data_IF_956886571930
#
_entry.id   IF_956886571930
#
_cell.length_a   1.000
_cell.length_b   1.000
_cell.length_c   1.000
_cell.angle_alpha   90.00
_cell.angle_beta   90.00
_cell.angle_gamma   90.00
#
_symmetry.space_group_name_H-M   'P 1'
#
loop_
_entity.id
_entity.type
_entity.pdbx_description
1 polymer ?
#
# COMPACT_ATOMS: atom_id res chain seq x y z
N UNK A 1 -1.55 -28.28 -9.73
CA UNK A 1 -0.88 -26.90 -8.13
C UNK A 1 -0.08 -25.91 -8.52
N UNK A 2 0.68 -25.87 -9.80
CA UNK A 2 1.11 -24.57 -10.17
C UNK A 2 0.67 -24.02 -11.18
N UNK A 3 -0.22 -24.12 -11.65
CA UNK A 3 -1.09 -23.31 -12.51
C UNK A 3 -1.60 -22.15 -12.06
N UNK A 4 -2.48 -22.42 -10.95
CA UNK A 4 -2.96 -20.74 -9.97
C UNK A 4 -1.76 -19.61 -9.91
N UNK A 5 -0.35 -20.23 -10.00
CA UNK A 5 0.76 -19.36 -9.28
C UNK A 5 1.00 -18.68 -10.58
N UNK A 6 0.71 -18.90 -12.12
CA UNK A 6 1.20 -18.55 -12.91
C UNK A 6 0.40 -17.29 -13.33
N UNK A 7 -0.56 -17.09 -13.26
CA UNK A 7 -2.23 -16.50 -13.48
C UNK A 7 -2.43 -15.42 -12.36
N UNK A 8 -1.68 -16.00 -11.03
CA UNK A 8 -1.85 -14.94 -9.83
C UNK A 8 -1.28 -13.69 -9.85
N UNK A 9 -2.13 -12.35 -9.87
CA UNK A 9 -1.52 -11.20 -10.01
C UNK A 9 -0.53 -11.34 -9.14
N UNK A 10 -0.36 -11.93 -7.71
CA UNK A 10 0.30 -11.63 -6.58
C UNK A 10 -0.09 -13.22 -5.53
N UNK A 11 0.54 -13.31 -4.52
CA UNK A 11 0.98 -14.08 -3.88
C UNK A 11 1.12 -13.28 -1.93
N UNK A 12 0.42 -13.69 -1.56
CA UNK A 12 0.70 -13.13 0.03
C UNK A 12 1.36 -14.18 0.72
N UNK A 13 2.10 -14.33 1.58
CA UNK A 13 2.59 -15.48 2.52
C UNK A 13 2.70 -14.55 3.76
N UNK A 14 2.01 -15.15 5.27
CA UNK A 14 1.72 -15.16 6.18
C UNK A 14 1.35 -16.25 7.29
N UNK A 15 2.56 -17.43 7.35
CA UNK A 15 2.37 -18.43 7.32
C UNK A 15 2.70 -18.63 9.37
N UNK A 16 2.94 -17.45 9.76
CA UNK A 16 2.94 -17.13 11.19
C UNK A 16 4.21 -17.50 11.80
N UNK A 17 4.98 -17.97 11.14
CA UNK A 17 6.66 -18.03 11.16
C UNK A 17 7.34 -17.69 10.12
N UNK A 18 8.31 -17.38 10.18
CA UNK A 18 9.15 -16.62 9.47
C UNK A 18 10.31 -17.47 8.55
N UNK A 19 10.48 -19.02 9.30
CA UNK A 19 10.70 -20.11 8.78
C UNK A 19 10.16 -20.50 7.72
N UNK A 20 8.89 -20.73 7.79
CA UNK A 20 7.65 -21.38 7.07
C UNK A 20 7.61 -20.52 5.71
N UNK A 21 7.68 -19.17 5.98
CA UNK A 21 7.48 -17.80 5.34
C UNK A 21 8.91 -18.17 4.20
N UNK A 22 9.78 -18.47 4.96
CA UNK A 22 11.04 -18.46 3.96
C UNK A 22 10.82 -19.74 2.72
N UNK A 23 10.45 -21.45 3.23
CA UNK A 23 10.66 -22.04 2.36
C UNK A 23 8.87 -21.77 1.36
N UNK A 24 8.00 -21.12 1.85
CA UNK A 24 6.69 -20.91 0.84
C UNK A 24 7.53 -19.65 -0.01
N UNK A 25 8.02 -19.16 0.22
CA UNK A 25 8.82 -17.97 -0.62
C UNK A 25 9.38 -18.31 -2.06
N UNK A 26 10.49 -19.54 -1.12
CA UNK A 26 11.40 -19.86 -2.18
C UNK A 26 10.45 -20.96 -3.43
N UNK A 27 9.89 -21.83 -2.08
CA UNK A 27 8.88 -22.40 -3.14
C UNK A 27 8.22 -21.44 -4.37
N UNK A 28 7.47 -21.01 -3.82
CA UNK A 28 6.78 -19.72 -5.24
C UNK A 28 7.97 -19.53 -5.96
N UNK A 29 8.90 -19.19 -5.90
CA UNK A 29 9.88 -18.67 -6.72
C UNK A 29 10.44 -19.72 -7.68
N UNK A 30 10.82 -20.67 -6.80
CA UNK A 30 10.77 -21.19 -7.79
C UNK A 30 9.78 -21.98 -8.80
N UNK A 31 8.60 -22.11 -8.63
CA UNK A 31 7.71 -22.44 -9.67
C UNK A 31 7.53 -21.29 -10.66
N UNK A 32 7.40 -20.12 -9.90
CA UNK A 32 7.01 -18.71 -10.57
C UNK A 32 8.14 -17.65 -10.41
N UNK A 33 9.46 -17.43 -10.90
CA UNK A 33 10.28 -16.28 -10.63
C UNK A 33 9.25 -14.89 -10.75
N UNK A 34 8.73 -14.88 -11.48
CA UNK A 34 7.68 -12.98 -11.93
C UNK A 34 6.77 -13.09 -11.08
N UNK A 35 6.05 -13.98 -10.29
CA UNK A 35 4.92 -13.50 -9.37
C UNK A 35 5.42 -12.56 -8.73
N UNK A 36 4.32 -11.92 -8.15
CA UNK A 36 4.66 -10.52 -7.09
C UNK A 36 4.26 -11.13 -6.22
N UNK A 37 4.97 -11.15 -5.18
CA UNK A 37 5.54 -12.04 -3.83
C UNK A 37 5.69 -10.72 -2.41
N UNK A 38 4.16 -10.93 -1.33
CA UNK A 38 4.01 -10.27 -0.29
C UNK A 38 4.51 -10.97 0.62
N UNK A 39 5.57 -10.52 1.97
CA UNK A 39 5.49 -11.59 2.65
C UNK A 39 5.38 -10.75 4.15
N UNK A 40 4.97 -11.50 5.39
CA UNK A 40 4.82 -10.99 6.51
C UNK A 40 6.44 -11.11 7.56
N UNK A 41 7.15 -10.55 7.72
CA UNK A 41 7.93 -10.73 8.58
C UNK A 41 7.53 -10.32 9.94
N UNK A 42 7.90 -11.55 10.89
CA UNK A 42 7.77 -10.85 12.67
C UNK A 42 8.91 -10.42 12.62
N UNK A 43 10.66 -11.37 12.48
CA UNK A 43 11.70 -10.64 13.56
C UNK A 43 12.45 -10.05 12.18
N UNK A 44 13.03 -8.88 12.71
CA UNK A 44 13.47 -7.57 11.77
C UNK A 44 14.88 -8.77 10.93
N UNK A 45 15.79 -9.29 11.80
CA UNK A 45 16.78 -10.07 10.81
C UNK A 45 16.47 -10.79 9.42
N UNK A 46 14.93 -11.67 9.93
CA UNK A 46 14.35 -12.45 8.49
C UNK A 46 14.33 -11.38 7.21
N UNK A 47 14.34 -9.58 7.67
CA UNK A 47 13.70 -9.24 6.85
C UNK A 47 14.94 -8.98 5.22
N UNK A 48 16.22 -9.34 5.47
CA UNK A 48 17.09 -9.11 4.68
C UNK A 48 17.05 -10.41 3.90
N UNK A 49 16.74 -11.42 4.51
CA UNK A 49 16.32 -12.92 4.34
C UNK A 49 15.37 -13.12 3.05
N UNK A 50 14.32 -12.83 3.55
CA UNK A 50 13.15 -12.55 2.48
C UNK A 50 13.31 -11.52 1.25
N UNK A 51 14.16 -10.72 1.22
CA UNK A 51 14.51 -9.75 0.21
C UNK A 51 15.05 -10.59 -0.72
N UNK A 52 16.15 -11.04 -0.41
CA UNK A 52 17.39 -12.01 -0.93
C UNK A 52 16.66 -12.95 -1.49
N UNK A 53 15.53 -13.66 -0.92
CA UNK A 53 15.10 -14.64 -1.41
C UNK A 53 13.72 -14.50 -2.35
N UNK A 54 13.65 -13.14 -3.25
CA UNK A 54 12.82 -12.37 -4.19
C UNK A 54 11.48 -11.99 -3.54
N UNK A 55 11.56 -11.55 -2.71
CA UNK A 55 9.84 -10.95 -1.84
C UNK A 55 9.81 -9.40 -2.26
N UNK A 56 8.93 -9.15 -2.86
CA UNK A 56 8.52 -7.60 -3.45
C UNK A 56 8.31 -6.83 -2.25
N UNK A 57 7.55 -6.94 -1.46
CA UNK A 57 7.28 -6.16 -0.50
C UNK A 57 7.24 -7.29 0.64
N UNK A 58 7.99 -6.65 1.64
CA UNK A 58 7.73 -7.15 2.98
C UNK A 58 6.89 -6.13 4.36
N UNK A 59 6.00 -6.69 4.68
CA UNK A 59 5.90 -5.98 6.04
C UNK A 59 5.69 -7.01 6.80
N UNK A 60 6.12 -6.22 7.86
CA UNK A 60 6.47 -6.22 9.72
C UNK A 60 4.76 -5.90 10.36
N UNK A 61 4.11 -6.67 10.62
CA UNK A 61 2.62 -6.36 11.37
C UNK A 61 3.02 -5.80 12.69
N UNK A 62 3.75 -6.64 13.60
CA UNK A 62 4.28 -6.47 14.93
C UNK A 62 4.89 -4.67 15.08
N UNK A 63 6.03 -4.48 13.89
CA UNK A 63 6.51 -3.22 14.15
C UNK A 63 5.80 -1.95 14.04
N UNK A 64 4.17 -2.11 13.12
CA UNK A 64 3.81 -1.14 12.53
C UNK A 64 2.73 -1.02 13.56
N UNK A 65 2.30 -2.06 14.30
CA UNK A 65 1.66 -2.24 15.46
C UNK A 65 2.14 -1.28 16.51
N UNK A 66 3.68 -1.69 16.57
CA UNK A 66 4.41 -1.57 18.05
C UNK A 66 4.74 0.33 17.83
N UNK A 67 4.85 1.07 16.34
CA UNK A 67 4.71 2.29 16.10
C UNK A 67 3.33 3.35 16.44
N UNK A 68 2.29 2.39 16.36
CA UNK A 68 0.68 2.54 16.85
C UNK A 68 0.77 2.85 18.19
N UNK A 69 0.95 1.51 19.15
CA UNK A 69 1.34 1.59 20.72
C UNK A 69 2.20 2.89 20.91
N UNK A 70 3.28 3.19 20.63
CA UNK A 70 4.02 4.18 21.04
C UNK A 70 3.54 5.64 20.61
N UNK A 71 2.35 5.82 19.48
CA UNK A 71 1.63 7.05 19.14
C UNK A 71 0.66 6.79 19.75
N UNK A 72 0.03 5.57 20.39
CA UNK A 72 -1.20 6.54 21.47
C UNK A 72 -1.10 6.90 22.87
N UNK A 73 0.15 7.05 23.55
CA UNK A 73 1.14 7.64 24.66
C UNK A 73 0.35 9.01 24.35
N UNK A 74 0.37 9.64 23.00
CA UNK A 74 0.28 11.22 22.94
C UNK A 74 -0.82 11.45 22.26
N UNK A 75 -0.96 10.61 21.03
CA UNK A 75 -2.30 10.90 20.01
C UNK A 75 -3.36 10.25 20.09
N UNK A 76 -4.12 10.71 20.96
CA UNK A 76 -5.59 10.17 21.13
C UNK A 76 -6.32 9.41 19.94
N UNK A 77 -5.64 10.76 18.54
CA UNK A 77 -7.09 10.39 17.51
C UNK A 77 -6.07 9.34 16.40
N UNK A 78 -5.04 9.37 16.75
CA UNK A 78 -4.18 8.68 15.63
C UNK A 78 -4.36 7.03 15.54
N UNK A 79 -4.54 6.27 16.26
CA UNK A 79 -4.80 5.35 15.93
C UNK A 79 -6.01 4.92 15.37
N UNK A 80 -7.22 5.34 15.98
CA UNK A 80 -8.65 5.12 15.45
C UNK A 80 -8.81 5.52 14.28
N UNK A 81 -7.83 7.01 13.59
CA UNK A 81 -7.66 7.42 12.22
C UNK A 81 -7.26 6.17 11.14
N UNK A 82 -6.04 5.73 12.15
CA UNK A 82 -5.73 4.53 11.32
C UNK A 82 -6.12 3.01 11.00
N UNK A 83 -7.02 3.05 11.97
CA UNK A 83 -7.96 2.11 12.39
C UNK A 83 -9.04 2.17 10.96
N UNK A 84 -9.50 3.46 10.89
CA UNK A 84 -10.55 3.47 9.73
C UNK A 84 -9.76 3.51 8.53
N UNK A 85 -8.49 4.02 8.26
CA UNK A 85 -8.42 3.94 6.82
C UNK A 85 -7.58 2.01 6.58
N UNK A 86 -7.40 1.10 7.50
CA UNK A 86 -7.21 0.07 7.28
C UNK A 86 -8.33 -1.18 7.20
N UNK A 87 -9.60 -0.51 7.77
CA UNK A 87 -11.03 -1.33 7.67
C UNK A 87 -11.87 -0.74 6.50
N UNK A 88 -11.89 -2.32 5.78
CA UNK A 88 -12.77 -2.20 4.87
C UNK A 88 -14.39 -2.26 5.54
N UNK A 89 -14.90 -0.56 4.37
CA UNK A 89 -16.00 0.00 5.19
C UNK A 89 -15.58 1.06 6.50
N UNK A 90 -14.67 1.13 6.48
CA UNK A 90 -14.01 2.41 7.43
C UNK A 90 -14.78 3.83 6.59
N UNK A 91 -14.57 4.80 7.39
CA UNK A 91 -15.04 6.61 6.80
C UNK A 91 -14.40 7.05 5.57
N UNK A 92 -13.29 6.28 5.52
CA UNK A 92 -12.56 6.88 5.06
C UNK A 92 -11.39 5.74 3.93
N UNK A 93 -10.77 5.90 2.44
CA UNK A 93 -10.25 5.08 1.98
C UNK A 93 -8.99 5.41 1.25
N UNK A 94 -8.13 4.98 1.27
CA UNK A 94 -7.04 5.64 0.30
C UNK A 94 -6.96 4.82 -0.74
N UNK A 95 -6.91 5.48 -2.36
CA UNK A 95 -7.00 4.82 -3.48
C UNK A 95 -5.58 5.47 -4.05
N UNK A 96 -4.67 4.34 -4.77
CA UNK A 96 -3.84 4.59 -5.79
C UNK A 96 -4.53 4.48 -6.95
N UNK A 97 -4.48 5.87 -7.45
CA UNK A 97 -5.23 5.72 -9.30
C UNK A 97 -3.52 6.68 -10.15
N UNK A 98 -3.47 6.26 -11.16
CA UNK A 98 -2.68 6.40 -12.58
C UNK A 98 -3.37 7.98 -12.68
N UNK A 99 -3.03 8.68 -13.37
CA UNK A 99 -3.49 10.33 -13.91
C UNK A 99 -3.81 10.07 -15.21
N UNK A 100 -5.25 9.90 -15.36
CA UNK A 100 -5.83 10.15 -16.49
C UNK A 100 -5.80 11.56 -17.39
N UNK A 101 -6.25 11.19 -18.91
CA UNK A 101 -6.21 12.50 -20.11
C UNK A 101 -7.30 13.31 -19.04
N UNK A 102 -8.00 13.10 -18.83
CA UNK A 102 -9.23 14.48 -18.04
C UNK A 102 -8.34 14.90 -16.49
N UNK A 103 -7.41 14.19 -16.18
CA UNK A 103 -6.62 14.68 -15.18
C UNK A 103 -5.20 15.37 -15.43
N UNK A 104 -5.06 15.58 -16.77
CA UNK A 104 -3.74 16.17 -17.25
C UNK A 104 -3.96 17.66 -17.26
N UNK A 105 -2.56 18.35 -16.48
CA UNK A 105 -3.11 19.96 -16.69
C UNK A 105 -3.76 20.38 -15.29
N UNK A 106 -4.80 19.43 -14.89
CA UNK A 106 -5.12 20.16 -13.15
C UNK A 106 -4.63 20.39 -12.48
N UNK A 107 -4.74 21.40 -11.60
CA UNK A 107 -4.23 21.53 -10.05
C UNK A 107 -4.66 20.73 -9.12
N UNK A 108 -4.03 20.54 -8.48
CA UNK A 108 -4.07 19.39 -7.41
C UNK A 108 -5.23 20.11 -6.48
N UNK A 109 -5.45 21.30 -6.11
CA UNK A 109 -6.66 22.01 -5.80
C UNK A 109 -8.10 21.80 -6.60
N UNK A 110 -8.26 21.35 -7.74
CA UNK A 110 -9.39 21.10 -8.66
C UNK A 110 -9.59 19.21 -8.44
N UNK A 111 -8.99 18.68 -8.00
CA UNK A 111 -9.37 17.47 -7.52
C UNK A 111 -10.25 17.09 -6.32
N UNK A 112 -10.80 18.34 -5.43
CA UNK A 112 -12.43 17.89 -4.77
C UNK A 112 -13.32 16.86 -4.88
N UNK A 113 -14.07 16.51 -4.76
CA UNK A 113 -13.73 16.01 -3.08
C UNK A 113 -12.55 15.03 -2.06
N UNK A 114 -11.75 14.73 -3.11
CA UNK A 114 -10.39 14.03 -2.28
C UNK A 114 -9.57 14.73 -2.24
N UNK A 115 -9.29 14.16 -1.38
CA UNK A 115 -7.52 15.09 -1.10
C UNK A 115 -6.48 14.53 -1.07
N UNK A 116 -5.20 14.74 -2.32
CA UNK A 116 -4.20 14.53 -2.67
C UNK A 116 -3.15 14.39 -1.46
N UNK A 117 -2.48 13.08 -1.24
CA UNK A 117 -1.73 12.78 -0.44
C UNK A 117 -0.32 13.04 -0.62
N UNK A 118 -0.24 12.36 -1.79
CA UNK A 118 0.92 11.92 -2.98
C UNK A 118 0.86 12.20 -4.10
N UNK A 119 2.10 12.30 -4.72
CA UNK A 119 2.42 11.72 -6.53
C UNK A 119 4.07 11.45 -6.68
N UNK A 120 3.54 10.29 -7.35
CA UNK A 120 4.83 9.46 -7.91
C UNK A 120 4.94 9.86 -9.38
N UNK A 121 5.96 9.84 -9.54
CA UNK A 121 6.42 10.05 -11.29
C UNK A 121 7.44 9.22 -11.46
N UNK A 122 7.48 8.31 -12.26
CA UNK A 122 8.13 7.22 -12.74
C UNK A 122 8.82 6.64 -11.28
N UNK A 123 7.82 6.17 -10.25
CA UNK A 123 8.13 5.13 -8.93
C UNK A 123 9.38 6.10 -7.73
N UNK A 124 9.31 7.58 -7.99
CA UNK A 124 9.77 8.65 -6.97
C UNK A 124 8.89 9.71 -6.54
N UNK A 125 8.90 9.66 -5.56
CA UNK A 125 7.66 10.30 -4.46
C UNK A 125 8.39 12.23 -5.20
N UNK A 126 7.02 12.79 -5.55
CA UNK A 126 7.57 14.39 -5.55
C UNK A 126 7.27 15.18 -4.73
N UNK A 127 7.85 16.01 -4.15
CA UNK A 127 7.89 16.13 -2.56
C UNK A 127 7.07 17.17 -2.38
N UNK A 128 6.11 16.81 -1.01
CA UNK A 128 5.36 17.53 -0.18
C UNK A 128 4.87 19.43 -0.93
N UNK A 129 5.95 19.90 -0.40
CA UNK A 129 5.60 21.26 -0.60
C UNK A 129 6.03 21.48 -2.52
N UNK A 130 6.31 20.92 -3.44
CA UNK A 130 6.44 20.51 -4.87
C UNK A 130 4.32 20.28 -5.18
N UNK A 131 3.96 20.20 -4.74
CA UNK A 131 2.98 19.56 -5.38
C UNK A 131 1.05 20.28 -4.25
N UNK A 132 1.64 21.33 -3.48
CA UNK A 132 0.98 22.08 -2.62
C UNK A 132 1.22 23.78 -3.23
N UNK A 133 1.66 24.16 -4.40
CA UNK A 133 1.97 25.26 -4.53
C UNK A 133 1.63 25.37 -6.44
N UNK A 134 0.63 24.11 -6.86
CA UNK A 134 0.18 24.43 -8.25
C UNK A 134 1.72 23.26 -9.01
N UNK A 135 1.43 21.83 -8.36
CA UNK A 135 1.79 20.50 -9.51
C UNK A 135 0.79 20.62 -10.14
N UNK A 136 1.49 20.63 -11.40
CA UNK A 136 0.66 19.81 -12.74
C UNK A 136 0.76 18.72 -13.32
N UNK A 137 -0.16 18.26 -12.91
CA UNK A 137 -0.43 16.46 -12.82
C UNK A 137 0.11 16.13 -14.57
N UNK A 138 0.97 15.35 -14.76
CA UNK A 138 1.12 14.67 -16.05
C UNK A 138 0.52 13.41 -16.39
N UNK A 139 0.98 12.47 -17.54
CA UNK A 139 0.66 11.36 -17.56
C UNK A 139 1.41 10.47 -17.21
N UNK A 140 0.81 9.45 -16.51
CA UNK A 140 1.84 8.09 -16.01
C UNK A 140 2.41 8.55 -14.39
N UNK A 141 1.77 10.11 -13.92
CA UNK A 141 1.88 9.67 -12.64
C UNK A 141 0.80 9.11 -11.71
N UNK A 142 1.20 8.62 -10.61
CA UNK A 142 0.08 7.59 -9.94
C UNK A 142 0.90 8.82 -8.69
N UNK A 143 -1.12 8.95 -8.54
CA UNK A 143 -1.89 9.79 -7.65
C UNK A 143 -2.20 8.81 -6.06
N UNK A 144 -1.80 9.61 -5.07
CA UNK A 144 -2.45 8.62 -3.94
C UNK A 144 -3.12 9.40 -3.21
N UNK A 145 -4.97 9.05 -3.36
CA UNK A 145 -5.89 9.87 -2.62
C UNK A 145 -6.59 9.39 -1.80
N UNK A 146 -6.46 10.46 -0.46
CA UNK A 146 -7.78 9.66 0.35
C UNK A 146 -9.05 10.49 -0.48
N UNK A 147 -9.76 9.58 0.30
CA UNK A 147 -11.57 9.62 -0.76
C UNK A 147 -12.38 9.30 0.89
N UNK A 148 -13.42 10.27 0.85
CA UNK A 148 -14.79 9.52 1.67
C UNK A 148 -15.03 8.76 0.88
N UNK A 149 -15.37 7.65 2.11
CA UNK A 149 -16.18 6.54 1.50
C UNK A 149 -18.11 7.06 1.76
N UNK A 150 -18.41 7.09 0.61
CA UNK A 150 -19.55 7.61 0.54
C UNK A 150 -20.57 6.33 1.03
N UNK A 151 -21.42 6.18 2.26
CA UNK A 151 -22.29 5.51 1.97
C UNK A 151 -23.24 5.35 1.01
N UNK A 152 -22.90 4.20 0.11
CA UNK A 152 -24.44 4.26 -1.40
C UNK A 152 -25.54 4.09 -0.81
N UNK A 153 -26.38 4.78 -0.20
CA UNK A 153 -27.92 4.61 0.06
C UNK A 153 -28.30 3.54 -0.92
N UNK A 154 -28.15 3.02 -1.48
CA UNK A 154 -28.76 1.31 -2.79
C UNK A 154 -28.09 -0.23 -2.50
N UNK A 155 -27.55 0.40 -0.94
CA UNK A 155 -26.97 -1.82 -0.81
C UNK A 155 -28.02 -1.44 0.86
N UNK A 156 -29.55 -1.40 0.31
CA UNK A 156 -30.45 -2.19 1.77
C UNK A 156 -31.53 -2.79 1.00
#
# INVERSE_FOLDING_TARGET
YGAFLNEAKAVIIAAGRDDTNALVLLTVRHLNSRCRVIVSAKEEENVKLFRQGGAQTIISPATYGGYMLAAAVDQQYLADYLEDFLTVGGKVNIEERTVDKQDVGKSTLDLQPDVLLRVYRQGSIIAPWEFQKSYTLEQGDVMLLLKAVSEDPASS
#
